data_IF_943005715672
#
_entry.id   IF_943005715672
#
_cell.length_a   1.000
_cell.length_b   1.000
_cell.length_c   1.000
_cell.angle_alpha   90.00
_cell.angle_beta   90.00
_cell.angle_gamma   90.00
#
_symmetry.space_group_name_H-M   'P 1'
#
loop_
_entity.id
_entity.type
_entity.pdbx_description
1 polymer ?
#
# COMPACT_ATOMS: atom_id res chain seq x y z
N UNK A 1 -27.01 11.02 -16.21
CA UNK A 1 -26.64 10.97 -14.61
C UNK A 1 -25.67 11.89 -14.42
N UNK A 2 -25.42 12.93 -13.42
CA UNK A 2 -24.21 13.53 -13.78
C UNK A 2 -23.33 12.90 -12.65
N UNK A 3 -22.40 12.63 -13.09
CA UNK A 3 -21.20 12.13 -12.65
C UNK A 3 -20.61 13.35 -11.97
N UNK A 4 -21.30 13.42 -10.55
CA UNK A 4 -20.66 13.92 -9.58
C UNK A 4 -19.23 13.80 -9.55
N UNK A 5 -18.31 15.09 -9.84
CA UNK A 5 -16.75 14.98 -9.09
C UNK A 5 -16.46 14.42 -7.58
N UNK A 6 -15.88 13.39 -7.46
CA UNK A 6 -15.78 12.99 -6.12
C UNK A 6 -14.53 13.76 -5.24
N UNK A 7 -15.22 14.23 -4.33
CA UNK A 7 -14.27 14.93 -3.65
C UNK A 7 -12.58 14.45 -3.40
N UNK A 8 -11.56 15.01 -3.87
CA UNK A 8 -10.16 14.82 -3.23
C UNK A 8 -9.60 16.16 -2.26
N UNK A 9 -9.05 14.96 -1.46
CA UNK A 9 -7.56 15.54 -0.81
C UNK A 9 -6.27 15.18 -1.05
N UNK A 10 -5.45 16.13 -0.07
CA UNK A 10 -3.91 15.33 -0.36
C UNK A 10 -3.52 14.27 0.64
N UNK A 11 -2.79 13.43 -0.01
CA UNK A 11 -2.90 12.22 1.33
C UNK A 11 -1.63 12.57 2.06
N UNK A 12 -2.25 12.33 3.59
CA UNK A 12 -0.76 12.82 4.02
C UNK A 12 -0.03 13.96 3.76
N UNK A 13 1.29 14.27 4.48
CA UNK A 13 1.83 15.01 4.11
C UNK A 13 2.73 14.83 2.38
N UNK A 14 1.96 14.20 1.92
CA UNK A 14 2.34 14.06 0.35
C UNK A 14 2.07 14.80 -0.67
N UNK A 15 2.43 15.43 -1.79
CA UNK A 15 1.96 16.13 -3.08
C UNK A 15 0.64 15.01 -3.88
N UNK A 16 0.55 13.71 -3.14
CA UNK A 16 -0.49 12.98 -3.69
C UNK A 16 -2.00 13.33 -3.71
N UNK A 17 -2.63 14.08 -4.80
CA UNK A 17 -3.71 13.90 -4.58
C UNK A 17 -5.01 12.71 -4.99
N UNK A 18 -5.19 12.66 -3.89
CA UNK A 18 -6.58 11.20 -4.25
C UNK A 18 -8.02 11.57 -4.04
N UNK A 19 -8.62 10.82 -4.68
CA UNK A 19 -9.92 10.90 -3.90
C UNK A 19 -10.28 10.52 -2.67
N UNK A 20 -11.06 10.82 -1.74
CA UNK A 20 -11.87 10.51 -0.64
C UNK A 20 -12.07 8.79 -0.23
N UNK A 21 -12.96 8.52 -1.23
CA UNK A 21 -13.27 7.31 -1.39
C UNK A 21 -11.55 6.55 -1.88
N UNK A 22 -11.49 5.32 -1.40
CA UNK A 22 -10.19 4.77 -1.88
C UNK A 22 -10.70 3.03 -2.37
N UNK A 23 -10.94 2.24 -3.29
CA UNK A 23 -11.24 1.22 -3.35
C UNK A 23 -10.01 0.07 -3.20
N UNK A 24 -10.21 -0.60 -2.26
CA UNK A 24 -9.29 -1.55 -2.08
C UNK A 24 -9.06 -3.17 -2.84
N UNK A 25 -8.36 -3.85 -3.04
CA UNK A 25 -8.95 -4.99 -3.94
C UNK A 25 -8.25 -6.28 -3.14
N UNK A 26 -8.23 -6.99 -1.48
CA UNK A 26 -8.53 -7.69 -0.78
C UNK A 26 -9.55 -8.54 -1.16
N UNK A 27 -9.86 -8.68 -2.22
CA UNK A 27 -11.16 -9.90 -2.54
C UNK A 27 -11.05 -10.79 -1.99
N UNK A 28 -11.84 -11.33 -1.19
CA UNK A 28 -11.95 -13.28 -0.65
C UNK A 28 -11.51 -14.17 -1.44
N UNK A 29 -11.95 -14.16 -3.04
CA UNK A 29 -12.44 -14.92 -3.53
C UNK A 29 -10.99 -14.96 -4.93
N UNK A 30 -10.03 -14.37 -4.55
CA UNK A 30 -9.12 -14.21 -5.44
C UNK A 30 -7.88 -15.15 -5.62
N UNK A 31 -7.99 -15.99 -6.21
CA UNK A 31 -6.71 -17.13 -6.10
C UNK A 31 -5.76 -16.73 -7.09
N UNK A 32 -4.40 -17.32 -7.21
CA UNK A 32 -3.24 -16.84 -7.62
C UNK A 32 -3.41 -16.41 -9.07
N UNK A 33 -3.76 -17.79 -9.85
CA UNK A 33 -4.18 -17.83 -11.45
C UNK A 33 -5.39 -16.97 -12.05
N UNK A 34 -6.48 -17.38 -11.25
CA UNK A 34 -7.60 -17.40 -11.73
C UNK A 34 -8.08 -15.66 -11.50
N UNK A 35 -8.22 -15.27 -12.85
CA UNK A 35 -9.06 -13.87 -12.89
C UNK A 35 -10.31 -14.10 -12.19
N UNK A 36 -10.63 -13.03 -11.48
CA UNK A 36 -12.15 -12.99 -10.87
C UNK A 36 -13.04 -11.85 -11.33
N UNK A 37 -13.46 -12.55 -12.45
CA UNK A 37 -14.28 -11.55 -13.24
C UNK A 37 -15.47 -10.18 -12.81
N UNK A 38 -15.53 -10.84 -11.66
CA UNK A 38 -16.60 -9.49 -11.09
C UNK A 38 -15.84 -9.31 -10.13
N UNK A 39 -14.92 -9.05 -9.62
CA UNK A 39 -14.07 -8.10 -9.01
C UNK A 39 -13.47 -7.01 -10.13
N UNK A 40 -12.66 -7.89 -11.31
CA UNK A 40 -12.46 -6.66 -12.58
C UNK A 40 -13.74 -5.75 -12.59
N UNK A 41 -15.10 -6.47 -12.96
CA UNK A 41 -16.09 -5.55 -13.08
C UNK A 41 -16.40 -4.34 -12.04
N UNK A 42 -15.67 -4.91 -10.64
CA UNK A 42 -15.62 -3.71 -9.66
C UNK A 42 -15.21 -2.59 -9.97
N UNK A 43 -13.88 -2.76 -9.94
CA UNK A 43 -12.60 -1.94 -10.41
C UNK A 43 -12.84 -0.79 -11.64
N UNK A 44 -13.24 -1.56 -12.34
CA UNK A 44 -13.45 -0.92 -13.25
C UNK A 44 -15.32 0.19 -13.69
N UNK A 45 -16.35 -0.53 -12.93
CA UNK A 45 -16.95 0.40 -12.41
C UNK A 45 -16.84 1.32 -11.74
N UNK A 46 -15.84 1.59 -10.63
CA UNK A 46 -15.41 2.42 -9.85
C UNK A 46 -14.20 3.63 -10.32
N UNK A 47 -13.56 2.86 -11.14
CA UNK A 47 -12.92 4.21 -12.16
C UNK A 47 -13.79 4.73 -12.82
N UNK A 48 -14.60 4.43 -13.39
CA UNK A 48 -15.76 5.16 -14.07
C UNK A 48 -16.89 6.07 -13.07
N UNK A 49 -16.78 5.57 -12.04
CA UNK A 49 -17.74 7.03 -11.42
C UNK A 49 -16.82 7.67 -10.76
N UNK A 50 -15.40 7.62 -11.56
CA UNK A 50 -14.46 8.67 -10.65
C UNK A 50 -13.69 8.54 -9.36
N UNK A 51 -13.64 6.81 -8.98
CA UNK A 51 -12.56 6.49 -8.11
C UNK A 51 -10.69 6.40 -8.48
N UNK A 52 -10.58 7.46 -7.92
CA UNK A 52 -8.92 8.03 -8.74
C UNK A 52 -7.84 7.16 -7.46
N UNK A 53 -8.40 6.54 -6.48
CA UNK A 53 -7.19 6.01 -5.74
C UNK A 53 -7.63 4.19 -5.56
N UNK A 54 -6.87 3.28 -5.42
CA UNK A 54 -6.89 1.97 -5.24
C UNK A 54 -6.05 1.83 -4.48
N UNK A 55 -6.38 0.85 -3.49
CA UNK A 55 -5.38 0.05 -2.54
C UNK A 55 -5.30 -1.55 -2.94
N UNK A 56 -4.10 -2.28 -2.91
CA UNK A 56 -3.72 -3.26 -3.20
C UNK A 56 -2.66 -3.90 -2.20
N UNK A 57 -2.06 -5.17 -2.32
CA UNK A 57 -0.53 -5.93 -1.60
C UNK A 57 -0.34 -6.54 -2.41
N UNK A 58 1.01 -7.12 -2.24
CA UNK A 58 2.01 -8.60 -3.05
C UNK A 58 1.32 -9.52 -2.18
N UNK A 59 0.78 -9.52 -1.08
CA UNK A 59 -0.40 -10.64 -0.20
C UNK A 59 -0.91 -10.77 -0.41
N UNK A 60 -2.10 -10.46 -1.32
CA UNK A 60 -3.60 -10.53 -1.60
C UNK A 60 -3.66 -11.20 -2.81
N UNK A 61 -4.02 -12.32 -2.44
CA UNK A 61 -4.09 -13.22 -3.44
C UNK A 61 -2.64 -13.66 -4.42
N UNK A 62 -1.43 -13.51 -3.01
CA UNK A 62 -0.37 -13.70 -3.59
C UNK A 62 0.04 -13.22 -5.11
N UNK A 63 -0.37 -11.79 -4.67
CA UNK A 63 -0.54 -10.90 -6.29
C UNK A 63 -1.40 -10.98 -7.29
N UNK A 64 -2.47 -11.66 -6.84
CA UNK A 64 -3.59 -12.06 -7.81
C UNK A 64 -4.52 -10.85 -7.83
N UNK A 65 -4.31 -10.03 -6.50
CA UNK A 65 -5.31 -8.72 -6.97
C UNK A 65 -4.19 -7.88 -7.49
N UNK A 66 -3.00 -7.48 -7.72
CA UNK A 66 -2.27 -6.58 -7.94
C UNK A 66 -2.75 -6.99 -9.73
N UNK A 67 -2.60 -7.92 -10.22
CA UNK A 67 -2.80 -8.76 -11.64
C UNK A 67 -3.98 -8.03 -11.79
N UNK A 68 -4.74 -8.34 -11.18
CA UNK A 68 -6.48 -7.68 -11.88
C UNK A 68 -6.45 -6.48 -11.68
N UNK A 69 -5.87 -5.39 -10.79
CA UNK A 69 -5.66 -4.10 -10.99
C UNK A 69 -5.39 -3.67 -11.82
N UNK A 70 -4.01 -4.41 -12.31
CA UNK A 70 -3.00 -3.71 -13.37
C UNK A 70 -3.80 -3.83 -14.60
N UNK A 71 -4.80 -4.99 -15.18
CA UNK A 71 -5.56 -5.34 -15.83
C UNK A 71 -6.93 -4.44 -16.24
N UNK A 72 -7.20 -3.94 -15.30
CA UNK A 72 -8.72 -3.33 -15.13
C UNK A 72 -8.16 -1.66 -15.44
N UNK A 73 -6.72 -1.50 -14.64
CA UNK A 73 -6.29 -0.36 -15.11
C UNK A 73 -5.84 -0.31 -16.51
N UNK A 74 -5.95 -1.12 -17.45
CA UNK A 74 -4.76 -0.71 -18.73
C UNK A 74 -5.31 0.19 -19.80
N UNK A 75 -4.32 0.89 -19.94
CA UNK A 75 -4.54 2.43 -20.95
C UNK A 75 -5.40 3.27 -19.73
N UNK A 76 -5.54 3.42 -18.65
CA UNK A 76 -6.08 4.54 -17.12
C UNK A 76 -4.91 4.57 -16.44
N UNK A 77 -3.82 4.01 -16.57
CA UNK A 77 -2.82 4.38 -15.24
C UNK A 77 -2.17 5.57 -14.96
N UNK A 78 -2.52 6.63 -15.95
CA UNK A 78 -2.42 8.26 -15.13
C UNK A 78 -3.51 8.60 -14.76
N UNK A 79 -4.78 8.34 -14.75
CA UNK A 79 -6.10 8.50 -14.04
C UNK A 79 -6.29 8.35 -12.74
N UNK A 80 -4.79 7.20 -11.93
CA UNK A 80 -5.38 6.90 -10.70
C UNK A 80 -4.05 6.97 -10.10
N UNK A 81 -4.29 6.96 -8.65
CA UNK A 81 -3.31 6.59 -7.74
C UNK A 81 -3.60 5.77 -7.22
N UNK A 82 -1.73 4.90 -7.10
CA UNK A 82 -1.88 3.10 -6.78
C UNK A 82 -1.04 3.19 -5.78
N UNK A 83 -1.87 2.89 -4.85
CA UNK A 83 -0.83 2.24 -3.34
C UNK A 83 -0.92 0.99 -3.67
N UNK A 84 0.16 0.45 -3.11
CA UNK A 84 0.38 -0.72 -2.85
C UNK A 84 1.49 -1.33 -1.64
N UNK A 85 1.32 -2.58 -1.30
CA UNK A 85 1.91 -2.91 0.18
C UNK A 85 3.08 -3.95 -0.08
N UNK A 86 4.30 -3.83 0.99
CA UNK A 86 4.96 -4.95 0.34
C UNK A 86 5.22 -5.66 2.12
N UNK A 87 4.96 -6.86 2.14
CA UNK A 87 4.52 -7.47 3.45
C UNK A 87 6.28 -8.17 3.77
N UNK A 88 6.33 -8.42 4.97
CA UNK A 88 7.86 -8.48 5.78
C UNK A 88 8.28 -10.20 5.45
N UNK A 89 6.90 -10.89 5.05
CA UNK A 89 6.91 -12.43 4.86
C UNK A 89 6.14 -12.66 3.94
N UNK A 90 6.02 -13.76 3.12
CA UNK A 90 5.00 -14.36 2.31
C UNK A 90 4.39 -15.30 2.78
N UNK A 91 2.85 -16.00 3.05
CA UNK A 91 2.42 -17.04 3.54
C UNK A 91 3.05 -18.12 2.91
N UNK A 92 2.78 -19.34 3.14
CA UNK A 92 3.03 -20.89 1.79
C UNK A 92 1.86 -20.59 1.19
N UNK A 93 1.71 -20.82 -0.15
CA UNK A 93 0.43 -20.86 -1.26
C UNK A 93 0.27 -22.07 -1.47
N UNK A 94 -1.00 -21.95 -1.91
CA UNK A 94 -2.11 -22.84 -1.60
C UNK A 94 -1.53 -24.66 -2.98
N UNK A 95 -0.39 -23.34 -3.53
CA UNK A 95 0.50 -24.66 -4.69
C UNK A 95 1.32 -25.80 -3.90
N UNK A 96 1.55 -25.14 -2.53
CA UNK A 96 2.64 -25.64 -1.81
C UNK A 96 3.82 -25.18 -1.94
N UNK A 97 3.65 -24.23 -2.27
CA UNK A 97 5.04 -23.48 -2.58
C UNK A 97 5.34 -22.89 -0.58
N UNK A 98 6.30 -23.00 -0.37
CA UNK A 98 6.88 -22.44 1.27
C UNK A 98 6.47 -20.97 1.16
N UNK A 99 5.96 -20.72 2.34
CA UNK A 99 6.24 -19.27 2.94
C UNK A 99 7.55 -19.00 2.86
N UNK A 100 8.05 -17.59 2.94
CA UNK A 100 9.40 -17.18 3.33
C UNK A 100 9.18 -15.85 3.85
N UNK A 101 9.77 -15.82 4.95
CA UNK A 101 10.22 -14.66 5.78
C UNK A 101 11.56 -13.72 5.50
N UNK A 102 11.17 -12.74 5.54
CA UNK A 102 12.42 -11.97 4.25
C UNK A 102 13.00 -11.00 4.99
N UNK A 103 12.10 -10.58 6.36
CA UNK A 103 12.52 -8.95 6.98
C UNK A 103 12.75 -7.49 5.95
N UNK A 104 12.26 -6.98 6.37
CA UNK A 104 12.67 -5.42 5.11
C UNK A 104 14.12 -5.30 4.42
N UNK A 105 14.97 -6.22 3.99
CA UNK A 105 16.01 -6.58 3.58
C UNK A 105 15.86 -6.01 2.36
N UNK A 106 17.56 -4.97 1.71
CA UNK A 106 17.00 -4.26 0.44
C UNK A 106 17.26 -5.63 -0.79
N UNK A 107 17.33 -6.46 -0.55
CA UNK A 107 17.34 -7.74 -1.87
C UNK A 107 15.69 -7.83 -1.61
N UNK A 108 15.20 -7.83 -0.71
CA UNK A 108 13.81 -8.40 -0.30
C UNK A 108 12.64 -7.42 -1.32
N UNK A 109 13.08 -5.92 -0.42
CA UNK A 109 12.33 -4.94 -0.79
C UNK A 109 12.30 -4.48 -2.13
N UNK A 110 13.80 -5.38 -2.93
CA UNK A 110 13.97 -4.28 -4.13
C UNK A 110 12.72 -5.80 -5.20
N UNK A 111 13.20 -6.96 -4.73
CA UNK A 111 12.41 -7.90 -5.53
C UNK A 111 10.87 -7.83 -5.55
N UNK A 112 10.58 -7.70 -4.05
CA UNK A 112 9.03 -7.57 -4.23
C UNK A 112 8.55 -5.96 -5.01
N UNK A 113 9.43 -5.39 -4.96
CA UNK A 113 8.55 -3.79 -5.65
C UNK A 113 8.58 -4.12 -7.20
N UNK A 114 9.84 -5.11 -7.80
CA UNK A 114 9.91 -5.32 -9.18
C UNK A 114 8.78 -6.29 -9.39
N UNK A 115 8.48 -6.93 -8.28
CA UNK A 115 7.57 -7.71 -8.36
C UNK A 115 5.94 -7.38 -8.80
N UNK A 116 5.88 -6.03 -7.82
CA UNK A 116 4.26 -5.85 -8.09
C UNK A 116 3.93 -4.64 -8.96
N UNK A 117 5.31 -4.29 -9.85
CA UNK A 117 5.65 -3.22 -10.38
C UNK A 117 5.14 -3.93 -11.78
N UNK A 118 5.31 -5.45 -12.20
CA UNK A 118 5.54 -6.33 -13.05
C UNK A 118 4.09 -6.77 -12.80
N UNK A 119 3.50 -6.91 -12.03
CA UNK A 119 1.77 -7.70 -12.15
C UNK A 119 1.09 -6.21 -12.47
N UNK A 120 1.03 -5.10 -11.55
CA UNK A 120 0.27 -3.48 -12.12
C UNK A 120 0.54 -3.39 -13.48
N UNK A 121 1.76 -3.59 -13.79
CA UNK A 121 1.88 -3.39 -15.36
C UNK A 121 2.01 -1.82 -15.07
N UNK A 122 3.27 -1.04 -14.43
CA UNK A 122 3.50 0.15 -14.44
C UNK A 122 4.99 0.09 -13.90
N UNK A 123 5.52 1.19 -14.46
CA UNK A 123 7.35 1.50 -14.10
C UNK A 123 7.53 1.85 -12.43
N UNK A 124 6.33 2.70 -12.31
CA UNK A 124 6.18 3.43 -10.95
C UNK A 124 5.15 3.57 -10.04
N UNK A 125 5.17 2.96 -8.85
CA UNK A 125 4.22 2.83 -7.91
C UNK A 125 4.06 4.13 -7.04
N UNK A 126 3.02 4.70 -7.30
CA UNK A 126 2.40 5.96 -6.52
C UNK A 126 2.72 6.16 -4.77
N UNK A 127 2.75 5.06 -4.34
CA UNK A 127 2.59 4.81 -2.84
C UNK A 127 2.79 3.43 -2.70
N UNK A 128 3.76 2.79 -1.67
CA UNK A 128 4.21 2.12 -1.41
C UNK A 128 4.35 1.81 0.19
N UNK A 129 3.60 0.94 0.84
CA UNK A 129 3.64 0.74 2.19
C UNK A 129 4.18 -0.69 2.70
N UNK A 130 4.57 -0.41 3.66
CA UNK A 130 5.31 -1.52 4.67
C UNK A 130 4.02 -2.20 5.23
N UNK A 131 3.13 -3.29 4.95
CA UNK A 131 2.26 -3.64 5.28
C UNK A 131 2.31 -4.13 6.45
N UNK A 132 3.20 -4.57 7.52
CA UNK A 132 2.97 -5.19 8.91
C UNK A 132 4.47 -4.64 9.40
N UNK A 133 5.22 -4.34 10.77
CA UNK A 133 6.51 -4.66 10.72
C UNK A 133 7.30 -5.96 10.84
N UNK A 134 7.89 -5.96 10.48
CA UNK A 134 8.94 -6.92 10.53
C UNK A 134 9.55 -7.51 11.95
N UNK A 135 9.39 -7.00 12.80
CA UNK A 135 9.53 -7.00 14.24
C UNK A 135 11.24 -7.02 14.39
N UNK A 136 12.12 -7.02 13.13
CA UNK A 136 14.28 -7.09 13.10
C UNK A 136 14.23 -6.21 13.05
N UNK A 137 13.82 -5.50 11.94
CA UNK A 137 14.77 -4.08 10.82
C UNK A 137 14.94 -3.01 12.00
N UNK A 138 15.68 -2.71 12.10
CA UNK A 138 15.81 -1.14 13.02
C UNK A 138 15.80 -0.18 11.98
N UNK A 139 14.88 0.74 12.75
CA UNK A 139 13.84 1.50 12.16
C UNK A 139 14.67 3.11 11.60
N UNK A 140 15.77 2.89 11.59
CA UNK A 140 16.94 4.10 11.02
C UNK A 140 17.13 3.15 9.43
N UNK A 141 17.45 1.95 9.78
CA UNK A 141 17.85 1.29 8.30
C UNK A 141 16.65 0.96 7.33
N UNK A 142 15.64 1.06 8.10
CA UNK A 142 14.30 0.72 7.25
C UNK A 142 14.13 2.08 6.78
N UNK A 143 14.13 3.26 7.44
CA UNK A 143 14.20 4.50 6.91
C UNK A 143 15.02 4.99 5.50
N UNK A 144 16.66 4.20 5.40
CA UNK A 144 17.71 4.19 4.68
C UNK A 144 17.09 3.58 3.07
N UNK A 145 16.91 2.52 3.44
CA UNK A 145 16.10 1.38 2.52
C UNK A 145 14.82 1.76 1.55
N UNK A 146 14.40 2.80 2.47
CA UNK A 146 12.95 3.11 1.57
C UNK A 146 13.49 4.41 0.78
N UNK A 147 14.55 4.97 1.61
CA UNK A 147 14.83 6.31 1.05
C UNK A 147 15.66 5.79 -0.76
N UNK A 148 16.51 4.58 -0.34
CA UNK A 148 17.10 4.21 -1.90
C UNK A 148 15.89 3.77 -2.86
N UNK A 149 15.05 2.97 -2.67
CA UNK A 149 13.61 2.92 -3.19
C UNK A 149 12.96 4.47 -3.87
N UNK A 150 13.18 5.24 -3.53
CA UNK A 150 12.60 6.52 -3.71
C UNK A 150 13.65 7.30 -4.79
N UNK A 151 14.84 7.09 -4.50
CA UNK A 151 15.93 7.45 -5.38
C UNK A 151 16.05 6.76 -6.40
N UNK A 152 15.68 6.03 -6.31
CA UNK A 152 15.53 4.79 -7.38
C UNK A 152 14.45 5.18 -8.24
N UNK A 153 13.49 5.61 -7.96
CA UNK A 153 12.28 6.57 -9.14
C UNK A 153 11.19 5.95 -9.37
N UNK A 154 11.24 4.56 -8.58
CA UNK A 154 10.08 3.23 -8.79
C UNK A 154 9.04 3.41 -8.15
N UNK A 155 9.21 4.41 -7.14
CA UNK A 155 8.22 4.70 -5.87
C UNK A 155 8.00 6.43 -5.97
N UNK A 156 7.06 6.83 -5.62
CA UNK A 156 7.15 8.50 -5.49
C UNK A 156 7.54 8.70 -3.92
N UNK A 157 5.73 7.94 -3.30
CA UNK A 157 5.71 8.24 -1.90
C UNK A 157 5.90 6.78 -0.90
N UNK A 158 6.02 6.90 0.27
CA UNK A 158 6.34 5.09 0.78
C UNK A 158 5.57 6.17 2.35
N UNK A 159 4.97 5.00 2.63
CA UNK A 159 4.25 4.65 4.17
C UNK A 159 3.99 3.51 4.76
N UNK A 160 3.02 3.49 5.95
CA UNK A 160 3.09 2.00 6.79
C UNK A 160 2.17 2.03 7.04
N UNK A 161 1.47 0.47 7.45
CA UNK A 161 0.44 -0.07 7.42
C UNK A 161 0.14 -1.38 8.74
N UNK A 162 -0.72 -0.82 9.77
CA UNK A 162 -0.63 -2.19 10.85
C UNK A 162 0.54 -1.67 11.52
N UNK A 163 0.92 -0.32 11.94
CA UNK A 163 2.07 -0.31 12.99
C UNK A 163 1.51 0.62 14.27
N UNK A 164 1.93 0.46 15.20
CA UNK A 164 1.56 0.97 16.40
C UNK A 164 1.87 2.71 16.36
N UNK A 165 1.05 3.56 17.10
CA UNK A 165 1.82 5.14 17.04
C UNK A 165 2.94 5.01 17.56
N UNK A 166 3.26 4.66 18.27
CA UNK A 166 4.81 4.80 18.97
C UNK A 166 5.84 3.77 17.45
N UNK A 167 5.57 3.24 17.20
CA UNK A 167 6.39 2.62 16.18
C UNK A 167 6.44 3.47 15.00
N UNK A 168 5.43 4.15 14.94
CA UNK A 168 5.03 5.58 13.41
C UNK A 168 5.98 6.46 14.01
N UNK A 169 5.66 7.16 15.44
CA UNK A 169 6.45 8.07 16.11
C UNK A 169 8.33 7.76 16.01
N UNK A 170 8.53 6.50 16.10
CA UNK A 170 10.14 6.11 16.24
C UNK A 170 10.29 6.41 14.58
N UNK A 171 9.60 6.21 13.89
CA UNK A 171 9.81 6.11 12.06
C UNK A 171 10.31 7.35 11.90
N UNK A 172 9.22 8.16 12.14
CA UNK A 172 9.85 9.84 12.28
C UNK A 172 10.71 10.84 12.56
N UNK A 173 11.11 10.37 13.45
CA UNK A 173 12.37 10.59 14.26
C UNK A 173 13.36 9.97 13.74
N UNK A 174 13.07 8.45 13.54
CA UNK A 174 14.46 7.86 12.44
C UNK A 174 14.24 8.77 11.34
N UNK A 175 13.51 8.83 10.69
CA UNK A 175 13.66 9.56 9.41
C UNK A 175 14.42 11.07 9.33
N UNK A 176 14.40 11.87 10.41
CA UNK A 176 14.92 13.08 10.89
C UNK A 176 15.81 13.03 11.20
N UNK A 177 16.64 11.52 12.26
CA UNK A 177 17.91 11.94 12.34
C UNK A 177 18.62 11.22 11.02
N UNK A 178 18.72 10.55 9.91
CA UNK A 178 19.40 9.97 8.94
C UNK A 178 19.25 10.64 7.74
N UNK A 179 18.08 11.84 8.07
CA UNK A 179 17.75 12.75 6.86
C UNK A 179 17.09 12.02 5.64
N UNK A 180 16.21 10.89 5.67
CA UNK A 180 15.92 10.09 5.11
C UNK A 180 14.17 10.64 4.85
N UNK A 181 13.71 10.63 3.61
CA UNK A 181 12.18 10.66 3.51
C UNK A 181 11.41 10.56 4.47
N UNK A 182 10.38 10.85 5.40
CA UNK A 182 9.67 10.13 6.28
C UNK A 182 8.43 9.73 5.50
N UNK A 183 7.93 8.64 6.39
CA UNK A 183 6.96 8.29 5.79
C UNK A 183 5.72 9.04 5.73
N UNK A 184 4.53 9.09 4.38
CA UNK A 184 3.65 10.27 4.38
C UNK A 184 2.02 9.84 4.83
N UNK A 185 2.30 9.03 5.20
CA UNK A 185 0.87 8.38 5.63
C UNK A 185 0.80 7.04 6.30
N UNK A 186 -0.22 6.77 6.97
CA UNK A 186 -0.49 5.46 7.51
C UNK A 186 -2.17 4.56 7.16
N UNK A 187 -1.59 3.46 6.80
CA UNK A 187 -3.03 2.97 6.78
C UNK A 187 -3.42 1.71 7.63
N UNK A 188 -4.64 2.13 8.30
CA UNK A 188 -5.02 0.84 8.87
C UNK A 188 -6.73 0.56 9.77
N UNK A 189 -6.79 -0.20 10.43
CA UNK A 189 -8.16 -0.52 10.30
C UNK A 189 -8.93 0.44 11.07
N UNK A 190 -9.92 1.04 10.62
CA UNK A 190 -10.79 1.50 10.93
C UNK A 190 -12.25 1.03 10.63
N UNK A 191 -13.13 1.19 12.00
CA UNK A 191 -14.57 1.21 11.62
C UNK A 191 -15.45 1.46 12.23
N UNK A 192 -16.67 1.46 12.22
CA UNK A 192 -17.65 2.21 12.98
C UNK A 192 -17.81 1.39 13.77
N UNK A 193 -18.37 0.08 13.37
CA UNK A 193 -18.80 -0.94 14.91
C UNK A 193 -17.50 -1.46 15.78
N UNK A 194 -16.87 -0.45 15.71
CA UNK A 194 -15.67 -0.96 16.58
C UNK A 194 -14.70 -2.07 16.32
N UNK A 195 -13.95 -2.06 17.83
CA UNK A 195 -13.56 -3.80 18.22
C UNK A 195 -12.22 -3.08 18.82
N UNK A 196 -11.55 -3.97 18.82
CA UNK A 196 -10.12 -3.84 19.81
C UNK A 196 -8.83 -2.96 18.19
N UNK A 197 -8.47 -3.77 17.21
CA UNK A 197 -8.25 -2.57 16.39
C UNK A 197 -8.20 -1.85 16.16
N UNK A 198 -10.20 -1.28 16.09
CA UNK A 198 -10.27 0.22 16.26
C UNK A 198 -9.95 1.23 17.25
N UNK A 199 -10.15 1.07 18.53
CA UNK A 199 -9.22 1.44 19.70
C UNK A 199 -7.97 1.59 19.17
N UNK A 200 -6.94 0.83 18.78
CA UNK A 200 -5.55 1.67 18.28
C UNK A 200 -5.74 2.61 17.31
N UNK A 201 -6.30 2.20 16.01
CA UNK A 201 -6.29 2.88 15.11
C UNK A 201 -7.18 4.31 15.22
N UNK A 202 -7.35 4.38 16.28
CA UNK A 202 -8.07 6.01 16.80
C UNK A 202 -6.72 6.92 17.61
N UNK A 203 -6.37 5.83 18.09
CA UNK A 203 -4.76 6.34 18.78
C UNK A 203 -3.83 6.77 17.86
N UNK A 204 -3.32 6.20 16.59
CA UNK A 204 -2.87 6.72 15.41
C UNK A 204 -3.44 7.79 15.05
N UNK A 205 -4.48 7.67 14.34
CA UNK A 205 -5.35 9.05 13.70
C UNK A 205 -5.02 10.38 14.56
N UNK A 206 -4.86 10.23 16.16
CA UNK A 206 -4.60 11.40 17.37
C UNK A 206 -3.08 11.69 16.98
N UNK A 207 -2.25 10.57 16.58
CA UNK A 207 -0.82 10.98 16.17
C UNK A 207 -0.55 11.68 15.22
N UNK A 208 -1.01 11.53 14.00
CA UNK A 208 -0.88 12.08 12.77
C UNK A 208 -1.49 13.42 13.03
N UNK A 209 -2.31 13.95 13.40
CA UNK A 209 -3.13 15.07 13.47
C UNK A 209 -2.63 16.23 14.51
N UNK A 210 -1.31 15.77 15.33
CA UNK A 210 -0.49 16.70 15.82
C UNK A 210 0.67 16.78 15.37
N UNK A 211 0.64 16.34 14.03
CA UNK A 211 2.34 16.46 13.08
C UNK A 211 1.78 17.10 11.97
#
# INVERSE_FOLDING_TARGET
MSTGVLPTVLFGSSDLRVTRLCQGTAFRTLEREAGDRQAEVVLRHCLDVGVQFFDSSNAYGWGGAERLLGQALRGRRDEVVICTKVSPSMPSAADGTPGTAGAFSDAWLRERLDGSRRRLGTDVIDLYLLHSPDGVTPMADLCERMQRLLDSGHIRHWGVSNHSAEQVERLLQSAHTTGAAPPVGVEDYYSIAGGVLAEDGYSRIRLLERE
#
